data_IF_024137131080
#
_entry.id   IF_024137131080
#
_cell.length_a   1.000
_cell.length_b   1.000
_cell.length_c   1.000
_cell.angle_alpha   90.00
_cell.angle_beta   90.00
_cell.angle_gamma   90.00
#
_symmetry.space_group_name_H-M   'P 1'
#
loop_
_entity.id
_entity.type
_entity.pdbx_description
1 polymer ?
#
# COMPACT_ATOMS: atom_id res chain seq x y z
N UNK A 1 -6.23 0.07 -10.56
CA UNK A 1 -7.97 0.95 -10.54
C UNK A 1 -7.61 2.52 -9.93
N UNK A 2 -7.67 2.41 -8.89
CA UNK A 2 -6.99 3.74 -7.87
C UNK A 2 -6.50 4.95 -8.29
N UNK A 3 -5.00 4.56 -9.35
CA UNK A 3 -4.24 4.84 -9.92
C UNK A 3 -4.58 5.57 -11.30
N UNK A 4 -5.48 5.20 -12.08
CA UNK A 4 -5.77 5.34 -13.20
C UNK A 4 -6.97 6.55 -13.09
N UNK A 5 -7.60 6.41 -12.01
CA UNK A 5 -8.81 7.52 -11.83
C UNK A 5 -8.21 8.54 -11.36
N UNK A 6 -7.05 8.53 -10.22
CA UNK A 6 -5.90 9.40 -9.61
C UNK A 6 -5.38 10.42 -10.41
N UNK A 7 -4.40 9.73 -11.41
CA UNK A 7 -3.92 10.17 -12.41
C UNK A 7 -4.84 10.17 -13.47
N UNK A 8 -5.51 10.14 -13.57
CA UNK A 8 -6.98 10.72 -15.07
C UNK A 8 -6.18 9.79 -16.39
N UNK A 9 -5.49 8.43 -16.18
CA UNK A 9 -4.67 7.56 -17.08
C UNK A 9 -5.77 6.30 -17.40
N UNK A 10 -5.10 6.02 -18.57
CA UNK A 10 -6.21 4.47 -19.04
C UNK A 10 -4.51 3.41 -19.21
N UNK A 11 -4.86 2.39 -18.44
CA UNK A 11 -4.13 1.37 -18.20
C UNK A 11 -3.36 0.44 -19.47
N UNK A 12 -5.06 0.63 -20.14
CA UNK A 12 -4.19 0.00 -21.73
C UNK A 12 -3.95 0.86 -22.58
N UNK A 13 -3.82 1.78 -22.41
CA UNK A 13 -3.13 2.81 -23.91
C UNK A 13 -1.58 2.68 -23.52
N UNK A 14 -1.28 2.13 -24.41
CA UNK A 14 0.49 1.67 -24.69
C UNK A 14 1.37 2.87 -24.02
N UNK A 15 0.72 4.21 -24.51
CA UNK A 15 1.59 5.51 -24.58
C UNK A 15 1.66 5.82 -23.26
N UNK A 16 0.67 5.15 -22.28
CA UNK A 16 0.19 5.73 -20.90
C UNK A 16 0.83 4.88 -19.93
N UNK A 17 1.28 3.81 -20.47
CA UNK A 17 1.70 2.44 -19.31
C UNK A 17 3.05 2.97 -18.34
N UNK A 18 3.53 3.74 -18.94
CA UNK A 18 4.83 4.07 -18.15
C UNK A 18 4.49 5.63 -17.33
N UNK A 19 3.56 5.98 -17.52
CA UNK A 19 3.16 7.16 -16.28
C UNK A 19 2.19 6.48 -15.49
N UNK A 20 1.43 4.81 -15.59
CA UNK A 20 0.69 4.30 -14.30
C UNK A 20 1.57 3.82 -13.51
N UNK A 21 2.21 4.55 -12.63
CA UNK A 21 3.07 4.16 -11.35
C UNK A 21 1.91 4.34 -10.13
N UNK A 22 1.58 2.65 -9.34
CA UNK A 22 1.28 2.90 -7.68
C UNK A 22 2.13 3.50 -6.78
N UNK A 23 3.56 3.86 -7.02
CA UNK A 23 4.11 4.38 -6.32
C UNK A 23 4.26 5.72 -6.20
N UNK A 24 3.21 6.68 -7.94
CA UNK A 24 2.84 7.75 -7.68
C UNK A 24 2.02 8.45 -6.15
N UNK A 25 2.91 9.85 -6.11
CA UNK A 25 2.87 10.47 -4.83
C UNK A 25 1.29 10.93 -4.69
N UNK A 26 0.66 11.03 -5.77
CA UNK A 26 -0.81 11.57 -5.30
C UNK A 26 -1.12 10.36 -4.88
N UNK A 27 -1.25 9.02 -5.83
CA UNK A 27 -1.99 7.62 -5.25
C UNK A 27 -1.67 7.36 -3.85
N UNK A 28 -0.65 7.55 -3.23
CA UNK A 28 -0.11 7.24 -2.00
C UNK A 28 -0.50 7.99 -0.70
N UNK A 29 -0.55 9.30 -1.26
CA UNK A 29 -1.27 10.54 -0.81
C UNK A 29 -3.10 10.23 -0.37
N UNK A 30 -3.52 10.11 -1.24
CA UNK A 30 -4.68 8.66 -1.44
C UNK A 30 -5.12 7.79 -0.14
N UNK A 31 -4.33 6.85 -0.69
CA UNK A 31 -4.46 5.95 0.18
C UNK A 31 -4.14 6.04 1.94
N UNK A 32 -2.97 6.41 2.01
CA UNK A 32 -3.17 7.25 3.51
C UNK A 32 -4.32 7.95 4.16
N UNK A 33 -4.34 9.05 3.36
CA UNK A 33 -5.63 9.92 3.94
C UNK A 33 -6.99 8.67 3.68
N UNK A 34 -7.51 8.06 3.11
CA UNK A 34 -8.31 6.74 3.10
C UNK A 34 -7.98 5.76 4.57
N UNK A 35 -6.79 5.45 4.69
CA UNK A 35 -6.59 4.49 5.75
C UNK A 35 -6.55 5.26 7.25
N UNK A 36 -6.31 6.68 7.32
CA UNK A 36 -6.52 7.66 8.70
C UNK A 36 -8.17 7.61 8.81
N UNK A 37 -8.79 8.13 7.52
CA UNK A 37 -9.73 8.14 7.92
C UNK A 37 -10.94 6.97 7.90
N UNK A 38 -10.64 5.73 7.89
CA UNK A 38 -11.53 4.39 8.39
C UNK A 38 -10.68 4.25 9.78
N UNK A 39 -9.25 4.36 10.24
CA UNK A 39 -9.02 4.49 11.46
C UNK A 39 -9.91 4.90 12.18
N UNK A 40 -10.12 6.35 12.15
CA UNK A 40 -10.34 7.42 12.89
C UNK A 40 -11.75 7.12 13.46
N UNK A 41 -12.51 6.47 12.18
CA UNK A 41 -13.81 6.05 12.46
C UNK A 41 -13.94 4.41 12.61
N UNK A 42 -12.98 3.61 13.42
CA UNK A 42 -12.52 2.80 13.43
C UNK A 42 -13.29 1.42 12.95
N UNK A 43 -13.52 1.67 11.47
CA UNK A 43 -13.25 0.79 10.37
C UNK A 43 -12.58 0.22 9.88
N UNK A 44 -12.89 -1.05 9.78
CA UNK A 44 -12.15 -1.66 8.55
C UNK A 44 -11.59 -1.23 7.57
N UNK A 45 -10.38 -1.34 7.76
CA UNK A 45 -9.74 -1.18 5.86
C UNK A 45 -8.75 -2.03 5.67
N UNK A 46 -8.88 -2.76 4.54
CA UNK A 46 -7.73 -3.62 3.80
C UNK A 46 -7.37 -3.23 2.31
N UNK A 47 -6.73 -3.54 1.63
CA UNK A 47 -5.71 -3.44 0.55
C UNK A 47 -5.94 -4.59 -0.52
N UNK A 48 -6.12 -4.45 -1.61
CA UNK A 48 -5.94 -5.28 -2.90
C UNK A 48 -5.36 -5.20 -3.98
N UNK A 49 -4.66 -6.00 -4.66
CA UNK A 49 -4.04 -5.48 -6.10
C UNK A 49 -2.63 -5.73 -5.84
N UNK A 50 -1.80 -5.76 -7.09
CA UNK A 50 -0.31 -6.10 -6.87
C UNK A 50 0.56 -4.94 -6.42
N UNK A 51 0.56 -3.89 -6.54
CA UNK A 51 1.58 -3.06 -5.73
C UNK A 51 2.01 -3.77 -4.43
N UNK A 52 1.43 -4.25 -3.21
CA UNK A 52 2.21 -4.91 -2.14
C UNK A 52 2.98 -6.20 -2.62
N UNK A 53 2.18 -7.24 -3.56
CA UNK A 53 3.28 -8.12 -4.03
C UNK A 53 4.24 -7.44 -4.47
N UNK A 54 4.11 -6.75 -5.38
CA UNK A 54 5.70 -6.51 -6.73
C UNK A 54 6.51 -5.51 -6.03
N UNK A 55 6.11 -5.16 -4.66
CA UNK A 55 6.50 -4.21 -4.06
C UNK A 55 6.46 -3.80 -2.73
N UNK A 56 7.94 -4.61 -2.01
CA UNK A 56 7.67 -4.83 -0.54
C UNK A 56 8.02 -2.99 0.39
N UNK A 57 8.32 -2.16 -0.46
CA UNK A 57 8.51 -0.87 -0.19
C UNK A 57 6.90 -0.01 0.15
N UNK A 58 6.43 -0.61 -0.42
CA UNK A 58 4.92 -0.40 -0.68
C UNK A 58 4.45 -1.10 0.16
N UNK A 59 4.41 -2.11 0.91
CA UNK A 59 3.93 -3.24 1.54
C UNK A 59 4.49 -2.51 3.39
N UNK A 60 5.86 -1.72 3.16
CA UNK A 60 6.02 -1.44 4.14
C UNK A 60 5.28 -0.02 4.72
N UNK A 61 5.35 0.92 3.76
CA UNK A 61 4.33 2.20 3.84
C UNK A 61 3.21 1.85 4.37
N UNK A 62 2.31 0.45 3.48
CA UNK A 62 1.30 0.51 3.96
C UNK A 62 0.72 0.29 5.51
N UNK A 63 1.62 -0.13 6.00
CA UNK A 63 1.99 -1.30 7.48
C UNK A 63 2.39 0.42 8.23
N UNK A 64 3.47 1.04 7.89
CA UNK A 64 3.54 2.67 8.29
C UNK A 64 1.96 3.35 8.56
N UNK A 65 1.29 3.64 7.49
CA UNK A 65 0.20 4.00 7.93
C UNK A 65 -1.06 3.42 8.37
N UNK A 66 -0.67 1.86 8.83
CA UNK A 66 -1.52 1.46 9.93
C UNK A 66 -2.85 0.76 8.79
N UNK A 67 -2.29 0.10 8.23
CA UNK A 67 -3.25 -1.02 7.22
C UNK A 67 -3.51 -1.81 8.36
N UNK A 68 -5.13 -2.62 8.07
CA UNK A 68 -5.43 -3.58 9.22
C UNK A 68 -5.15 -5.11 8.22
N UNK A 69 -4.86 -5.23 7.05
CA UNK A 69 -4.73 -5.98 6.51
C UNK A 69 -4.42 -5.91 4.65
N UNK A 70 -3.67 -6.72 3.71
CA UNK A 70 -3.16 -6.69 3.01
C UNK A 70 -3.62 -8.41 2.26
N UNK A 71 -4.00 -8.11 0.90
CA UNK A 71 -4.06 -9.12 -0.03
C UNK A 71 -3.16 -9.51 -1.25
N UNK A 72 -2.72 -10.63 -1.07
CA UNK A 72 -1.35 -10.72 -1.27
C UNK A 72 -1.44 -11.89 -2.38
N UNK A 73 -0.43 -11.72 -3.63
CA UNK A 73 -0.22 -13.47 -4.55
C UNK A 73 0.69 -14.38 -3.68
N UNK A 74 0.05 -15.39 -3.82
CA UNK A 74 0.67 -16.80 -3.34
C UNK A 74 2.21 -17.07 -3.03
N UNK A 75 3.05 -16.67 -4.39
CA UNK A 75 4.17 -16.66 -4.35
C UNK A 75 5.03 -15.62 -3.57
N UNK A 76 4.29 -14.40 -3.34
CA UNK A 76 4.90 -13.40 -3.01
C UNK A 76 4.73 -13.38 -0.86
N UNK A 77 3.54 -13.96 -0.49
CA UNK A 77 3.10 -13.65 0.74
C UNK A 77 4.24 -13.83 1.53
N UNK A 78 4.86 -15.05 1.59
CA UNK A 78 6.17 -15.28 2.86
C UNK A 78 7.21 -14.26 2.98
N UNK A 79 7.66 -14.11 1.60
CA UNK A 79 8.38 -12.70 1.47
C UNK A 79 7.96 -11.08 2.35
N UNK A 80 6.81 -11.14 1.57
CA UNK A 80 5.64 -9.91 2.07
C UNK A 80 5.85 -9.62 3.36
N UNK A 81 5.31 -11.23 4.26
CA UNK A 81 4.79 -11.24 5.43
C UNK A 81 6.71 -11.17 6.29
N UNK A 82 7.55 -11.69 6.58
CA UNK A 82 8.66 -11.11 6.20
C UNK A 82 9.63 -9.86 6.71
N UNK A 83 8.91 -9.25 5.42
CA UNK A 83 9.21 -7.38 5.39
C UNK A 83 8.15 -6.75 6.56
N UNK A 84 6.82 -7.39 6.12
CA UNK A 84 6.33 -6.74 7.23
C UNK A 84 6.45 -6.81 8.58
N UNK A 85 6.82 -8.45 9.16
CA UNK A 85 6.99 -8.45 10.46
C UNK A 85 8.15 -7.57 10.88
N UNK A 86 9.02 -7.87 10.33
CA UNK A 86 10.77 -6.89 10.55
C UNK A 86 9.94 -5.00 10.54
N UNK A 87 9.53 -4.69 9.55
CA UNK A 87 8.27 -3.33 9.51
C UNK A 87 8.09 -3.37 11.19
N UNK A 88 7.15 -3.81 11.45
CA UNK A 88 6.14 -3.75 12.59
C UNK A 88 7.36 -3.90 13.96
N UNK A 89 7.99 -4.59 13.56
CA UNK A 89 9.14 -4.79 15.08
C UNK A 89 10.12 -3.88 14.96
N UNK A 90 10.25 -2.94 13.92
CA UNK A 90 10.85 -1.38 14.04
C UNK A 90 10.08 -0.46 14.52
N UNK A 91 8.70 -0.56 14.02
CA UNK A 91 8.08 0.71 14.87
C UNK A 91 7.84 0.69 16.07
N UNK A 92 7.28 -0.57 16.55
CA UNK A 92 7.02 -0.78 18.01
C UNK A 92 8.77 -0.33 18.67
N UNK A 93 9.68 -0.79 18.30
CA UNK A 93 10.54 -0.17 19.25
C UNK A 93 11.34 0.84 18.66
N UNK A 94 10.60 2.00 18.02
CA UNK A 94 10.72 3.45 18.18
C UNK A 94 9.36 4.36 19.25
N UNK A 95 8.52 3.14 19.65
CA UNK A 95 7.13 4.08 19.99
C UNK A 95 7.33 3.62 21.52
N UNK A 96 8.28 2.85 21.91
CA UNK A 96 9.11 2.67 23.63
C UNK A 96 9.99 3.49 24.02
N UNK A 97 10.58 3.98 23.01
CA UNK A 97 11.76 5.48 23.15
C UNK A 97 10.72 6.37 23.37
#
# INVERSE_FOLDING_TARGET
>A
DLTQLILGIDRDSAALKKVGNEKNKAVKEMIKKVIKICRQKKKYIGICGQAPSDFPEFAEFLVEQGIESMSLNPDTVIKTTLTVAKKEKQLKGRAGK
#
